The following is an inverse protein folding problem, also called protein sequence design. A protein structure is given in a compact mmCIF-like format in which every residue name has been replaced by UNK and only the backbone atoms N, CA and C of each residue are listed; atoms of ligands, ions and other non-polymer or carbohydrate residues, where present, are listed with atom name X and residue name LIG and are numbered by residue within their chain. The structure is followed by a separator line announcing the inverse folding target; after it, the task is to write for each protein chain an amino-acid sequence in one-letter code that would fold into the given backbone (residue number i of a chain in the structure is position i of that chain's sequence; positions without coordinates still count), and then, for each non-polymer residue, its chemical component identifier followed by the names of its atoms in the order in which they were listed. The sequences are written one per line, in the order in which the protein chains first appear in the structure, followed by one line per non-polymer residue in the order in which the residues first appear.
data_IF_200064766670
#
_entry.id   IF_200064766670
#
_cell.length_a   1.000
_cell.length_b   1.000
_cell.length_c   1.000
_cell.angle_alpha   90.00
_cell.angle_beta   90.00
_cell.angle_gamma   90.00
#
_symmetry.space_group_name_H-M   'P 1'
#
loop_
_entity.id
_entity.type
_entity.pdbx_description
1 polymer ?
#
# COMPACT_ATOMS: atom_id res chain seq x y z
N UNK A 1 11.38 4.48 -9.63
CA UNK A 1 11.47 5.49 -8.07
C UNK A 1 10.52 6.60 -8.53
N UNK A 2 9.85 7.15 -7.57
CA UNK A 2 9.95 8.47 -7.43
C UNK A 2 10.54 9.55 -8.10
N UNK A 3 10.20 10.82 -8.42
CA UNK A 3 11.31 11.50 -8.67
C UNK A 3 10.91 12.75 -8.40
N UNK A 4 12.25 13.55 -7.46
CA UNK A 4 11.76 14.91 -7.15
C UNK A 4 12.33 16.19 -7.88
N UNK A 5 11.97 17.45 -7.62
CA UNK A 5 12.07 18.42 -8.06
C UNK A 5 13.16 19.11 -6.80
N UNK A 6 13.80 19.83 -7.47
CA UNK A 6 14.23 20.15 -6.47
C UNK A 6 13.77 20.99 -5.23
N UNK A 7 12.51 21.75 -5.46
CA UNK A 7 11.72 22.42 -4.54
C UNK A 7 10.79 21.68 -3.43
N UNK A 8 10.85 20.63 -3.73
CA UNK A 8 10.06 19.49 -3.38
C UNK A 8 11.64 18.53 -2.12
N UNK A 9 12.73 18.47 -2.66
CA UNK A 9 14.12 18.10 -1.49
C UNK A 9 14.46 19.49 -0.19
N UNK A 10 13.97 18.82 1.06
CA UNK A 10 14.23 20.03 2.07
C UNK A 10 15.28 19.17 3.10
N UNK A 11 16.42 19.66 3.22
CA UNK A 11 17.13 19.17 4.40
C UNK A 11 16.23 19.26 5.59
N UNK A 12 16.58 18.49 7.22
CA UNK A 12 16.18 17.85 7.98
C UNK A 12 16.39 19.96 8.78
N UNK A 13 17.30 20.73 8.44
CA UNK A 13 17.50 21.70 9.04
C UNK A 13 16.25 23.08 8.65
N UNK A 14 16.54 22.65 7.29
CA UNK A 14 15.51 23.63 6.96
C UNK A 14 14.26 23.71 7.07
N UNK A 15 13.88 22.70 7.38
CA UNK A 15 12.69 21.74 7.80
C UNK A 15 12.04 22.27 8.84
N UNK A 16 13.60 22.39 9.83
CA UNK A 16 12.78 22.73 11.30
C UNK A 16 13.16 24.47 11.59
N UNK A 17 13.28 25.08 10.84
CA UNK A 17 13.61 25.98 10.31
C UNK A 17 11.82 27.11 9.56
N UNK A 18 11.15 26.50 9.04
CA UNK A 18 10.32 26.58 8.28
C UNK A 18 9.13 25.63 8.32
N UNK A 19 9.06 25.06 8.64
CA UNK A 19 7.87 23.81 8.71
C UNK A 19 6.73 24.11 8.77
N UNK A 20 6.14 25.39 8.95
CA UNK A 20 4.96 25.42 9.22
C UNK A 20 4.32 26.32 7.40
N UNK A 21 5.68 26.39 6.60
CA UNK A 21 5.34 27.09 5.06
C UNK A 21 5.60 25.52 4.43
N UNK A 22 6.35 24.94 4.96
CA UNK A 22 6.32 23.47 3.90
C UNK A 22 5.15 23.01 4.04
N UNK A 23 4.60 22.90 5.64
CA UNK A 23 2.68 22.59 5.73
C UNK A 23 2.03 23.23 4.73
N UNK A 24 2.31 24.21 4.70
CA UNK A 24 1.38 25.37 4.00
C UNK A 24 1.19 25.11 2.50
N UNK A 25 2.37 24.58 1.98
CA UNK A 25 2.82 24.62 0.20
C UNK A 25 2.14 23.27 0.10
N UNK A 26 2.14 22.17 1.05
CA UNK A 26 1.67 20.83 0.56
C UNK A 26 0.02 20.96 0.96
N UNK A 27 -0.53 21.52 1.61
CA UNK A 27 -1.80 21.57 1.94
C UNK A 27 -2.83 22.54 1.08
N UNK A 28 -1.89 23.71 0.63
CA UNK A 28 -2.20 24.32 -0.55
C UNK A 28 -2.24 24.04 -1.75
N UNK A 29 -1.38 23.01 -1.81
CA UNK A 29 -1.08 22.09 -3.39
C UNK A 29 -0.36 22.44 -4.22
N UNK A 30 0.59 23.53 -3.43
CA UNK A 30 1.52 24.04 -4.64
C UNK A 30 2.80 23.50 -4.54
N UNK A 31 3.12 22.52 -3.79
CA UNK A 31 3.60 21.57 -4.37
C UNK A 31 2.97 19.96 -3.72
N UNK A 32 3.24 18.85 -4.63
CA UNK A 32 2.63 17.56 -4.27
C UNK A 32 3.30 16.79 -2.97
N UNK A 33 4.10 17.23 -2.89
CA UNK A 33 4.91 16.08 -1.69
C UNK A 33 6.23 17.22 -1.39
N UNK A 34 6.83 16.42 -0.42
CA UNK A 34 8.25 17.48 0.24
C UNK A 34 9.01 15.76 0.53
N UNK A 35 10.00 15.98 0.24
CA UNK A 35 10.91 14.30 0.16
C UNK A 35 11.81 15.47 1.77
N UNK A 36 12.47 14.59 2.69
CA UNK A 36 12.92 15.10 3.79
C UNK A 36 14.62 14.60 3.66
N UNK A 37 15.31 15.70 3.84
CA UNK A 37 16.76 14.58 3.09
C UNK A 37 17.26 14.40 4.52
N UNK A 38 18.33 13.72 4.68
CA UNK A 38 19.25 13.39 5.27
C UNK A 38 20.31 12.45 5.27
N UNK A 39 21.75 12.80 5.59
CA UNK A 39 22.46 12.19 4.77
C UNK A 39 22.84 12.20 3.42
N UNK A 40 22.64 13.15 2.72
CA UNK A 40 22.27 13.02 1.80
C UNK A 40 21.21 11.51 0.76
N UNK A 41 20.62 11.58 1.43
CA UNK A 41 18.98 10.77 0.92
C UNK A 41 17.84 10.80 1.47
N UNK A 42 16.56 10.78 0.99
CA UNK A 42 15.41 10.87 1.05
C UNK A 42 15.17 9.75 2.58
N UNK A 43 14.53 10.20 3.26
CA UNK A 43 14.11 9.47 4.55
C UNK A 43 12.81 9.46 4.87
N UNK A 44 12.16 10.85 4.59
CA UNK A 44 11.03 10.33 4.81
C UNK A 44 10.09 11.33 3.65
N UNK A 45 9.00 11.32 3.60
CA UNK A 45 7.61 12.21 2.72
C UNK A 45 6.29 13.24 3.65
N UNK A 46 6.93 13.98 3.59
CA UNK A 46 5.49 15.06 3.63
C UNK A 46 4.38 15.55 2.55
N UNK A 47 2.88 14.68 2.82
CA UNK A 47 2.01 14.67 2.28
C UNK A 47 1.07 15.23 2.81
N UNK A 48 -0.59 15.98 1.95
CA UNK A 48 -1.16 16.24 2.80
C UNK A 48 -2.12 15.26 2.91
N UNK A 49 -3.06 15.33 4.25
CA UNK A 49 -4.09 14.79 4.35
C UNK A 49 -4.67 14.03 4.05
N UNK A 50 -5.56 14.87 2.72
CA UNK A 50 -5.88 14.42 1.98
C UNK A 50 -5.18 13.31 0.51
N UNK A 51 -4.36 13.67 0.04
CA UNK A 51 -3.53 12.54 -0.68
C UNK A 51 -2.81 11.52 0.50
N UNK A 52 -2.62 11.35 1.54
CA UNK A 52 -2.23 10.22 2.07
C UNK A 52 -3.95 9.09 2.17
N UNK A 53 -4.92 9.98 2.51
CA UNK A 53 -5.91 9.08 2.63
C UNK A 53 -6.61 8.56 1.30
N UNK A 54 -6.24 9.41 0.62
CA UNK A 54 -6.41 8.67 -1.26
C UNK A 54 -5.67 7.64 -1.47
N UNK A 55 -4.28 7.55 -0.94
CA UNK A 55 -3.26 6.54 -1.14
C UNK A 55 -3.85 5.28 -0.35
N UNK A 56 -4.63 5.56 0.78
CA UNK A 56 -5.00 4.35 2.18
C UNK A 56 -6.20 3.63 0.69
N UNK A 57 -6.97 4.29 0.53
CA UNK A 57 -8.56 4.64 -0.05
C UNK A 57 -8.20 3.16 -1.56
N UNK A 58 -7.16 3.72 -2.20
CA UNK A 58 -6.86 3.22 -3.44
C UNK A 58 -6.19 1.73 -2.83
N UNK A 59 -5.22 1.78 -1.81
CA UNK A 59 -5.07 0.44 -1.53
C UNK A 59 -5.97 -0.50 -1.06
N UNK A 60 -7.08 -0.19 0.11
CA UNK A 60 -7.91 -0.64 0.01
C UNK A 60 -8.70 -1.59 -1.73
N UNK A 61 -8.97 -0.63 -2.19
CA UNK A 61 -10.13 -0.88 -3.47
C UNK A 61 -8.77 -1.74 -3.99
N UNK A 62 -7.38 -1.71 -4.64
CA UNK A 62 -6.91 -2.81 -5.16
C UNK A 62 -7.00 -4.16 -4.88
N UNK A 63 -7.29 -4.42 -3.09
CA UNK A 63 -6.77 -5.10 -2.62
C UNK A 63 -8.36 -5.92 -2.57
N UNK A 64 -9.14 -5.34 -2.79
CA UNK A 64 -10.40 -5.96 -2.89
C UNK A 64 -11.08 -5.93 -4.51
N UNK A 65 -10.14 -5.72 -5.46
CA UNK A 65 -10.37 -5.96 -6.71
C UNK A 65 -9.37 -7.32 -7.11
N UNK A 66 -8.75 -7.41 -6.11
CA UNK A 66 -7.43 -9.23 -6.06
C UNK A 66 -8.37 -10.20 -5.61
N UNK A 67 -9.56 -9.90 -4.25
CA UNK A 67 -10.33 -10.53 -4.19
C UNK A 67 -11.16 -11.12 -4.71
N UNK A 68 -11.61 -10.35 -5.51
CA UNK A 68 -12.67 -10.06 -6.43
C UNK A 68 -12.46 -11.15 -7.56
N UNK A 69 -11.38 -10.98 -8.23
CA UNK A 69 -10.70 -11.65 -9.24
C UNK A 69 -10.36 -13.10 -8.57
N UNK A 70 -9.86 -13.37 -7.35
CA UNK A 70 -9.86 -14.58 -6.37
C UNK A 70 -10.86 -15.32 -6.52
N UNK A 71 -12.01 -14.50 -6.26
CA UNK A 71 -13.36 -15.18 -6.16
C UNK A 71 -14.17 -15.39 -7.53
N UNK A 72 -13.72 -14.66 -8.95
CA UNK A 72 -13.98 -14.73 -10.22
C UNK A 72 -13.31 -16.68 -10.62
N UNK A 73 -12.00 -16.59 -10.82
CA UNK A 73 -10.94 -17.64 -10.75
C UNK A 73 -11.88 -18.85 -10.06
N UNK A 74 -11.70 -18.70 -9.15
CA UNK A 74 -11.97 -19.94 -8.32
C UNK A 74 -13.62 -21.16 -8.18
N UNK A 75 -14.49 -19.60 -8.25
CA UNK A 75 -15.84 -19.86 -8.01
C UNK A 75 -16.64 -19.70 -9.70
N UNK A 76 -16.63 -18.66 -9.72
CA UNK A 76 -17.49 -18.49 -11.08
C UNK A 76 -17.35 -18.86 -12.32
N UNK A 77 -16.02 -18.58 -13.19
CA UNK A 77 -15.37 -18.69 -13.99
C UNK A 77 -14.51 -19.83 -14.48
N UNK A 78 -15.11 -20.92 -13.61
CA UNK A 78 -14.31 -22.58 -13.24
C UNK A 78 -14.02 -22.83 -14.53
N UNK A 79 -12.82 -23.26 -15.05
CA UNK A 79 -12.08 -23.88 -16.52
C UNK A 79 -12.21 -25.58 -15.78
N UNK A 80 -12.31 -25.96 -14.98
CA UNK A 80 -12.55 -26.82 -14.53
C UNK A 80 -13.71 -27.47 -13.52
N UNK A 81 -14.45 -28.34 -13.03
CA UNK A 81 -15.19 -28.85 -12.03
C UNK A 81 -14.92 -28.58 -10.97
N UNK A 82 -15.60 -28.45 -10.09
CA UNK A 82 -15.45 -28.27 -8.75
C UNK A 82 -15.24 -29.53 -7.55
N UNK A 83 -13.77 -30.07 -7.44
CA UNK A 83 -13.62 -31.08 -6.94
C UNK A 83 -13.86 -30.85 -5.03
N UNK A 84 -15.11 -31.69 -4.86
CA UNK A 84 -15.47 -31.63 -3.56
C UNK A 84 -14.58 -32.65 -2.75
N UNK A 85 -13.86 -32.25 -1.63
CA UNK A 85 -13.30 -33.62 -1.09
C UNK A 85 -14.24 -33.70 -0.07
N UNK A 86 -14.28 -34.95 0.81
CA UNK A 86 -15.26 -35.07 1.58
C UNK A 86 -14.09 -35.03 2.93
N UNK A 87 -15.31 -34.74 4.52
CA UNK A 87 -14.30 -34.41 5.60
C UNK A 87 -13.05 -35.31 5.92
N UNK A 88 -13.03 -36.63 5.69
CA UNK A 88 -12.23 -37.71 6.12
C UNK A 88 -11.09 -37.11 4.87
N UNK A 89 -11.64 -36.92 3.93
CA UNK A 89 -9.97 -37.04 2.94
C UNK A 89 -9.23 -35.57 3.28
N UNK A 90 -10.26 -34.49 3.70
CA UNK A 90 -9.39 -33.38 4.18
C UNK A 90 -8.65 -33.47 5.39
N UNK A 91 -9.30 -34.21 6.31
CA UNK A 91 -8.35 -34.69 7.60
C UNK A 91 -7.38 -35.37 7.28
N UNK A 92 -7.35 -36.14 6.18
CA UNK A 92 -6.12 -37.04 6.19
C UNK A 92 -5.05 -35.99 5.79
N UNK A 93 -5.21 -35.04 4.21
CA UNK A 93 -4.11 -33.84 3.82
C UNK A 93 -3.66 -33.51 5.06
N UNK A 94 -4.32 -32.90 5.98
CA UNK A 94 -4.26 -31.87 6.79
C UNK A 94 -2.93 -32.83 7.54
N UNK A 95 -3.01 -34.04 8.19
CA UNK A 95 -2.33 -34.75 9.13
C UNK A 95 -1.03 -35.06 8.36
N UNK A 96 -0.84 -35.22 6.76
CA UNK A 96 0.31 -35.50 5.86
C UNK A 96 1.00 -34.22 5.82
N UNK A 97 0.20 -32.88 6.28
CA UNK A 97 1.31 -31.70 6.56
C UNK A 97 1.53 -31.29 7.97
N UNK A 98 1.56 -31.77 8.74
CA UNK A 98 2.05 -31.84 10.07
C UNK A 98 1.40 -30.85 10.85
N UNK A 99 -0.25 -30.60 10.27
CA UNK A 99 -1.03 -29.89 10.89
C UNK A 99 -1.94 -30.75 11.53
N UNK A 100 -1.56 -31.09 13.32
CA UNK A 100 -2.35 -31.83 14.47
C UNK A 100 -3.43 -30.56 14.39
N UNK A 101 -4.95 -31.22 14.07
CA UNK A 101 -6.37 -30.42 13.82
C UNK A 101 -7.38 -31.77 14.16
#
# INVERSE_FOLDING_TARGET
MVTYTQQELVGITELGKSLGSFIDKVSSKTVEKIAIIKHNKPEAVILSIEEYERMKGFQEYLENLEIAQVINERVLDKKEPIKMVSYEEMMERLKQKGLNV
#
